data_IF_220050364292
#
_entry.id   IF_220050364292
#
_cell.length_a   1.000
_cell.length_b   1.000
_cell.length_c   1.000
_cell.angle_alpha   90.00
_cell.angle_beta   90.00
_cell.angle_gamma   90.00
#
_symmetry.space_group_name_H-M   'P 1'
#
loop_
_entity.id
_entity.type
_entity.pdbx_description
1 polymer ?
#
# COMPACT_ATOMS: atom_id res chain seq x y z
N UNK A 1 3.78 -0.53 36.18
CA UNK A 1 4.51 1.31 35.93
C UNK A 1 4.01 0.75 34.26
N UNK A 2 3.44 2.12 33.97
CA UNK A 2 2.45 2.55 32.65
C UNK A 2 4.16 2.62 31.34
N UNK A 3 4.22 1.66 30.51
CA UNK A 3 5.24 2.18 29.33
C UNK A 3 4.32 3.32 28.76
N UNK A 4 5.11 4.20 28.58
CA UNK A 4 4.89 5.53 27.95
C UNK A 4 4.58 5.11 26.68
N UNK A 5 3.47 4.54 25.70
CA UNK A 5 2.97 4.38 24.90
C UNK A 5 3.50 5.47 23.95
N UNK A 6 4.65 5.20 23.12
CA UNK A 6 5.19 5.77 21.67
C UNK A 6 3.97 6.12 20.85
N UNK A 7 3.48 7.43 20.74
CA UNK A 7 2.42 7.36 19.82
C UNK A 7 2.58 6.65 17.97
N UNK A 8 1.70 7.01 17.03
CA UNK A 8 1.92 6.56 15.84
C UNK A 8 2.73 7.62 14.88
N UNK A 9 2.19 8.60 15.38
CA UNK A 9 2.62 9.93 14.79
C UNK A 9 4.14 9.96 14.94
N UNK A 10 4.81 9.79 16.62
CA UNK A 10 5.82 9.76 16.97
C UNK A 10 7.12 8.53 16.15
N UNK A 11 6.29 7.92 16.31
CA UNK A 11 7.13 6.45 15.52
C UNK A 11 7.33 6.86 13.99
N UNK A 12 6.55 7.56 13.53
CA UNK A 12 6.63 7.75 12.15
C UNK A 12 7.58 9.38 11.62
N UNK A 13 7.64 10.37 12.68
CA UNK A 13 8.07 11.47 12.61
C UNK A 13 9.32 11.72 12.23
N UNK A 14 10.04 10.87 12.30
CA UNK A 14 11.51 10.85 11.61
C UNK A 14 11.27 10.95 9.54
N UNK A 15 10.58 10.22 9.08
CA UNK A 15 10.15 10.63 7.79
C UNK A 15 9.87 11.85 7.31
N UNK A 16 9.59 12.84 8.13
CA UNK A 16 9.03 14.38 8.20
C UNK A 16 10.10 14.95 7.52
N UNK A 17 11.53 14.93 8.02
CA UNK A 17 13.06 15.05 7.53
C UNK A 17 13.79 13.75 7.12
N UNK A 18 13.21 12.81 6.29
CA UNK A 18 13.85 11.69 6.05
C UNK A 18 14.92 11.68 5.63
N UNK A 19 15.53 12.69 4.69
CA UNK A 19 16.59 12.50 4.17
C UNK A 19 17.67 13.31 4.85
N UNK A 20 17.59 14.05 6.04
CA UNK A 20 19.03 13.81 6.97
C UNK A 20 19.16 13.04 7.49
N UNK A 21 17.90 12.07 7.87
CA UNK A 21 18.04 10.63 8.67
C UNK A 21 18.94 9.57 8.05
N UNK A 22 18.60 9.65 6.88
CA UNK A 22 19.26 8.56 5.74
C UNK A 22 21.01 9.06 5.21
N UNK A 23 20.96 10.18 5.10
CA UNK A 23 22.48 10.47 5.22
C UNK A 23 23.00 10.19 6.31
N UNK A 24 22.74 9.87 7.66
CA UNK A 24 23.46 10.12 8.40
C UNK A 24 23.62 8.31 8.72
N UNK A 25 22.93 7.52 8.47
CA UNK A 25 22.62 5.73 8.42
C UNK A 25 23.73 5.61 6.89
N UNK A 26 23.82 6.23 5.77
CA UNK A 26 24.69 6.14 4.99
C UNK A 26 25.80 6.30 5.05
N UNK A 27 26.45 7.28 6.08
CA UNK A 27 27.30 8.05 6.65
C UNK A 27 27.84 6.52 7.50
N UNK A 28 27.29 6.43 8.58
CA UNK A 28 27.55 5.17 9.17
C UNK A 28 27.62 3.71 8.72
N UNK A 29 27.15 3.13 7.91
CA UNK A 29 27.20 2.02 7.36
C UNK A 29 28.75 2.31 6.39
N UNK A 30 29.11 3.43 5.65
CA UNK A 30 30.16 3.68 5.07
C UNK A 30 31.67 3.74 6.76
N UNK A 31 31.62 3.66 7.21
CA UNK A 31 32.15 4.00 8.49
C UNK A 31 33.30 2.56 8.79
N UNK A 32 34.47 2.86 7.93
CA UNK A 32 35.47 2.00 8.27
C UNK A 32 35.99 1.71 9.60
N UNK A 33 35.77 0.75 10.05
CA UNK A 33 36.51 0.08 11.38
C UNK A 33 38.12 0.18 11.37
N UNK A 34 38.37 1.50 12.87
CA UNK A 34 39.83 1.41 13.15
C UNK A 34 39.97 0.70 14.29
N UNK A 35 40.97 -0.17 14.36
CA UNK A 35 41.24 -0.99 15.57
C UNK A 35 41.47 -0.66 16.71
N UNK A 36 41.78 1.11 16.53
CA UNK A 36 41.53 1.60 18.18
C UNK A 36 40.16 2.16 18.52
N UNK A 37 39.10 1.99 17.57
CA UNK A 37 37.98 2.37 17.37
C UNK A 37 37.02 0.76 18.69
N UNK A 38 37.34 0.02 18.50
CA UNK A 38 37.38 -1.25 19.09
C UNK A 38 37.08 -0.89 20.55
N UNK A 39 38.22 -0.77 20.98
CA UNK A 39 37.68 -0.83 22.93
C UNK A 39 36.23 -0.70 23.35
N UNK A 40 35.12 0.34 22.68
CA UNK A 40 34.16 -0.19 23.48
C UNK A 40 33.00 -1.22 22.92
N UNK A 41 33.22 -1.77 21.61
CA UNK A 41 32.61 -2.72 21.05
C UNK A 41 33.36 -4.23 22.10
N UNK A 42 34.63 -3.98 22.50
CA UNK A 42 35.01 -5.43 23.08
C UNK A 42 34.64 -6.28 24.16
N UNK A 43 33.79 -5.61 25.05
CA UNK A 43 32.89 -6.12 25.92
C UNK A 43 31.81 -6.65 25.40
N UNK A 44 31.07 -6.71 24.07
CA UNK A 44 30.07 -7.14 23.60
C UNK A 44 30.41 -8.35 22.83
N UNK A 45 31.35 -8.24 22.32
CA UNK A 45 31.56 -9.84 21.09
C UNK A 45 31.53 -10.75 22.04
N UNK A 46 31.47 -11.30 23.15
CA UNK A 46 31.37 -12.87 24.00
C UNK A 46 29.95 -12.48 24.39
N UNK A 47 28.84 -11.58 24.00
CA UNK A 47 27.53 -11.27 24.63
C UNK A 47 26.62 -12.32 23.79
N UNK A 48 25.72 -13.03 24.27
CA UNK A 48 24.84 -13.89 23.29
C UNK A 48 23.73 -12.85 22.41
N UNK A 49 23.78 -11.73 22.62
CA UNK A 49 23.04 -10.85 22.01
C UNK A 49 23.57 -10.28 20.63
N UNK A 50 24.86 -10.70 20.76
CA UNK A 50 25.84 -10.29 19.03
C UNK A 50 25.63 -11.64 18.35
N UNK A 51 25.27 -12.96 18.74
CA UNK A 51 25.97 -13.88 17.92
C UNK A 51 24.55 -13.91 16.75
N UNK A 52 23.57 -13.26 17.01
CA UNK A 52 22.90 -13.34 15.73
C UNK A 52 23.67 -11.65 14.92
N UNK A 53 24.16 -11.33 14.96
CA UNK A 53 24.41 -9.98 14.34
C UNK A 53 25.60 -10.44 13.32
N UNK A 54 25.38 -10.39 12.21
CA UNK A 54 26.99 -10.74 11.07
C UNK A 54 27.73 -9.06 11.53
N UNK A 55 29.19 -9.86 11.84
CA UNK A 55 30.08 -8.57 12.27
C UNK A 55 29.75 -8.13 13.08
N UNK A 56 29.48 -8.30 14.30
CA UNK A 56 28.88 -7.62 15.90
C UNK A 56 30.14 -6.41 16.02
N UNK A 57 31.25 -6.35 15.46
CA UNK A 57 32.15 -5.27 16.16
C UNK A 57 31.82 -4.29 14.81
N UNK A 58 31.46 -4.61 13.77
CA UNK A 58 31.64 -3.39 12.68
C UNK A 58 29.96 -2.84 12.78
N UNK A 59 28.78 -3.53 13.29
CA UNK A 59 27.70 -2.96 13.82
C UNK A 59 27.57 -2.23 15.05
N UNK A 60 28.87 -2.69 15.77
CA UNK A 60 28.77 -1.79 17.00
C UNK A 60 29.47 -0.32 16.83
N UNK A 61 30.22 -0.41 15.89
CA UNK A 61 30.93 1.07 15.39
C UNK A 61 29.89 1.58 14.47
N UNK A 62 29.48 1.22 13.76
CA UNK A 62 28.33 2.06 13.27
C UNK A 62 27.26 2.53 13.74
N UNK A 63 26.69 1.98 14.78
CA UNK A 63 25.62 2.09 15.65
C UNK A 63 25.96 3.66 16.44
N UNK A 64 27.56 3.24 17.11
CA UNK A 64 27.77 4.06 17.85
C UNK A 64 28.26 5.49 16.92
N UNK A 65 28.52 5.26 15.77
CA UNK A 65 29.25 6.97 14.92
C UNK A 65 27.60 7.49 14.28
N UNK A 66 26.48 6.40 14.44
CA UNK A 66 25.45 7.16 13.83
C UNK A 66 24.68 7.67 15.32
N UNK A 67 24.87 7.28 16.24
CA UNK A 67 24.09 8.10 17.74
C UNK A 67 25.29 9.48 17.85
N UNK A 68 26.32 9.55 17.92
CA UNK A 68 27.31 10.43 18.02
C UNK A 68 26.85 11.67 16.60
N UNK A 69 26.72 10.97 15.47
CA UNK A 69 26.41 12.11 14.13
C UNK A 69 24.46 12.63 15.00
N UNK A 70 23.92 12.09 15.31
CA UNK A 70 22.29 12.41 15.49
C UNK A 70 22.52 13.28 16.95
N UNK A 71 23.19 12.80 17.59
CA UNK A 71 23.83 13.88 19.22
C UNK A 71 24.24 15.00 19.00
N UNK A 72 25.43 14.81 17.67
CA UNK A 72 26.02 16.07 17.17
C UNK A 72 25.25 16.90 16.13
N UNK A 73 24.29 16.40 15.66
CA UNK A 73 23.54 17.04 14.63
C UNK A 73 22.61 18.17 14.97
N UNK A 74 21.93 19.06 14.15
CA UNK A 74 21.34 20.61 13.97
C UNK A 74 20.49 19.92 12.84
N UNK A 75 19.12 20.12 12.65
CA UNK A 75 17.79 20.54 11.76
C UNK A 75 17.69 21.58 11.98
N UNK A 76 18.71 22.28 12.88
CA UNK A 76 17.61 24.03 13.12
C UNK A 76 18.89 25.00 13.48
N UNK A 77 20.03 25.06 13.27
CA UNK A 77 21.46 25.43 13.30
C UNK A 77 21.77 25.47 14.81
N UNK A 78 21.14 25.15 16.00
CA UNK A 78 21.29 24.87 17.09
C UNK A 78 21.83 23.36 17.60
N UNK A 79 23.06 23.15 18.18
CA UNK A 79 23.91 22.22 18.62
C UNK A 79 23.00 21.61 19.69
N UNK A 80 22.31 20.75 19.57
CA UNK A 80 21.64 20.24 20.79
C UNK A 80 22.14 18.96 21.14
N UNK A 81 22.73 18.92 22.51
CA UNK A 81 23.73 18.14 23.27
C UNK A 81 22.53 16.81 23.69
N UNK A 82 21.22 16.79 22.82
CA UNK A 82 20.00 15.87 23.11
C UNK A 82 19.56 14.92 21.77
N UNK A 83 19.51 13.95 22.16
CA UNK A 83 18.83 13.30 20.99
C UNK A 83 17.17 13.80 21.19
N UNK A 84 16.23 14.78 19.90
CA UNK A 84 14.99 14.82 20.25
C UNK A 84 14.04 13.74 19.89
N UNK A 85 12.94 13.80 19.97
CA UNK A 85 11.91 12.50 19.51
C UNK A 85 11.93 11.69 18.51
N UNK A 86 12.32 12.69 17.56
CA UNK A 86 12.18 11.76 16.00
C UNK A 86 13.78 11.08 15.68
N UNK A 87 14.88 12.01 16.41
CA UNK A 87 15.92 11.10 16.50
C UNK A 87 16.08 9.69 17.01
N UNK A 88 14.99 9.75 18.27
CA UNK A 88 14.85 8.44 19.23
C UNK A 88 13.85 7.94 18.31
N UNK A 89 12.96 7.93 17.59
CA UNK A 89 11.89 7.40 16.22
C UNK A 89 12.95 6.78 15.47
N UNK A 90 13.83 7.50 14.93
CA UNK A 90 14.39 6.84 13.93
C UNK A 90 15.65 5.87 14.46
N UNK A 91 16.03 6.09 15.60
CA UNK A 91 17.39 5.19 16.32
C UNK A 91 16.66 4.02 16.47
N UNK A 92 15.60 4.07 17.02
CA UNK A 92 14.71 3.00 17.10
C UNK A 92 14.35 2.18 15.83
N UNK A 93 13.79 2.59 14.76
CA UNK A 93 13.75 1.81 14.02
C UNK A 93 14.79 1.36 12.98
N UNK A 94 15.94 2.43 13.40
CA UNK A 94 17.20 1.63 12.70
C UNK A 94 17.99 0.30 12.88
N UNK A 95 17.52 0.41 14.77
CA UNK A 95 17.96 -0.89 15.48
C UNK A 95 17.15 -1.95 15.31
N UNK A 96 15.82 -1.93 15.50
CA UNK A 96 14.84 -2.95 14.89
C UNK A 96 15.36 -3.63 13.49
N UNK A 97 15.54 -2.65 12.40
CA UNK A 97 15.58 -3.34 11.01
C UNK A 97 16.88 -4.21 11.04
N UNK A 98 17.79 -3.45 11.44
CA UNK A 98 19.80 -4.12 11.55
C UNK A 98 19.78 -5.30 12.33
N UNK A 99 19.21 -5.51 13.33
CA UNK A 99 19.47 -6.41 14.90
C UNK A 99 18.18 -7.88 14.24
N UNK A 100 16.82 -7.13 13.91
CA UNK A 100 16.34 -8.49 13.17
C UNK A 100 15.89 -8.82 11.95
N UNK A 101 16.75 -7.66 11.09
CA UNK A 101 17.19 -8.72 9.81
C UNK A 101 15.49 -9.01 9.02
N UNK A 102 16.13 -9.34 7.94
CA UNK A 102 15.06 -9.76 6.75
C UNK A 102 13.48 -10.44 7.36
N UNK A 103 14.01 -11.21 8.27
CA UNK A 103 12.93 -12.30 8.80
C UNK A 103 12.33 -12.02 9.72
N UNK A 104 12.31 -10.49 10.45
CA UNK A 104 12.29 -10.09 11.38
C UNK A 104 12.13 -11.33 13.06
N UNK A 105 13.31 -11.67 13.57
CA UNK A 105 13.72 -12.31 14.83
C UNK A 105 13.28 -11.92 15.74
N UNK A 106 12.17 -12.43 15.97
CA UNK A 106 10.54 -11.32 17.38
C UNK A 106 11.88 -12.13 18.56
N UNK A 107 12.70 -13.05 18.68
CA UNK A 107 13.46 -13.08 19.93
C UNK A 107 14.45 -12.51 20.23
N UNK A 108 14.86 -11.32 19.07
CA UNK A 108 16.25 -10.19 19.70
C UNK A 108 15.48 -8.68 20.17
N UNK A 109 15.88 -8.77 21.22
CA UNK A 109 15.19 -7.30 22.18
C UNK A 109 15.76 -5.96 22.19
N UNK A 110 15.21 -5.11 21.30
CA UNK A 110 16.28 -3.50 20.98
C UNK A 110 16.67 -3.16 22.54
N UNK A 111 15.84 -2.89 23.68
CA UNK A 111 16.25 -2.17 24.64
C UNK A 111 17.48 -3.22 25.19
N UNK A 112 16.94 -4.68 25.53
CA UNK A 112 18.03 -5.47 25.88
C UNK A 112 19.40 -5.25 25.28
N UNK A 113 19.34 -4.52 24.05
CA UNK A 113 20.59 -4.47 23.24
C UNK A 113 21.32 -3.19 23.81
N UNK A 114 20.39 -1.86 23.51
CA UNK A 114 20.86 -0.78 24.03
C UNK A 114 21.27 -0.35 25.71
N UNK A 115 20.60 -1.54 26.09
CA UNK A 115 20.80 -1.36 27.72
C UNK A 115 22.46 -1.97 28.16
N UNK A 116 22.22 -3.20 27.77
CA UNK A 116 23.58 -3.65 27.55
C UNK A 116 24.81 -2.76 27.49
N UNK A 117 24.67 -2.23 26.18
CA UNK A 117 25.75 -1.28 25.33
C UNK A 117 25.72 0.29 26.35
N UNK A 118 24.30 0.71 26.82
CA UNK A 118 25.15 1.46 27.41
C UNK A 118 25.76 1.50 28.71
N UNK A 119 25.29 0.22 29.82
CA UNK A 119 25.69 -0.08 30.97
C UNK A 119 27.19 -0.14 30.48
N UNK A 120 27.82 -0.88 29.39
CA UNK A 120 29.22 -0.95 29.55
C UNK A 120 30.27 0.79 28.99
N UNK A 121 29.57 1.40 29.19
CA UNK A 121 29.80 2.51 27.87
C UNK A 121 28.64 4.13 28.86
N UNK A 122 28.79 3.85 29.84
CA UNK A 122 27.51 5.17 30.56
C UNK A 122 27.91 6.45 30.31
N UNK A 123 29.42 6.74 30.11
CA UNK A 123 30.17 7.96 29.50
C UNK A 123 30.33 8.01 28.49
N UNK A 124 29.40 7.26 27.16
CA UNK A 124 29.15 7.56 26.07
C UNK A 124 27.57 7.77 25.70
N UNK A 125 26.72 6.96 26.30
CA UNK A 125 25.25 6.74 26.05
C UNK A 125 24.75 7.39 27.03
N UNK A 126 24.67 8.84 27.73
CA UNK A 126 24.11 9.39 28.38
C UNK A 126 22.82 9.68 28.53
N UNK A 127 22.02 9.49 27.39
CA UNK A 127 21.06 10.23 26.71
C UNK A 127 19.73 9.38 27.59
N UNK A 128 19.08 9.83 28.35
CA UNK A 128 18.01 9.07 29.36
C UNK A 128 16.79 8.73 28.85
N UNK A 129 16.26 9.53 27.74
CA UNK A 129 15.17 9.78 26.79
C UNK A 129 15.36 8.68 25.57
N UNK A 130 16.49 8.45 25.26
CA UNK A 130 16.31 7.29 24.08
C UNK A 130 15.99 5.95 24.84
N UNK A 131 16.53 5.40 25.28
CA UNK A 131 16.20 4.45 26.89
C UNK A 131 14.69 4.14 26.62
N UNK A 132 14.17 4.92 27.51
CA UNK A 132 12.23 4.95 27.55
C UNK A 132 11.84 5.48 25.78
N UNK A 133 12.19 4.98 25.14
CA UNK A 133 11.56 5.41 23.78
C UNK A 133 12.31 4.16 23.06
N UNK A 134 13.08 3.38 23.00
CA UNK A 134 13.36 2.11 22.44
C UNK A 134 12.37 1.19 22.96
N UNK A 135 11.69 0.53 22.03
CA UNK A 135 11.07 -0.99 21.59
C UNK A 135 11.12 -1.35 20.48
N UNK A 136 10.64 -2.75 20.89
CA UNK A 136 10.22 -3.75 19.66
C UNK A 136 9.29 -3.79 19.10
N UNK A 137 9.34 -2.57 17.85
CA UNK A 137 8.60 -2.61 16.99
C UNK A 137 7.40 -3.98 16.28
N UNK A 138 6.20 -3.77 16.72
CA UNK A 138 5.30 -4.89 16.33
C UNK A 138 5.91 -5.92 14.95
N UNK A 139 5.88 -6.89 14.25
CA UNK A 139 6.66 -7.71 12.87
C UNK A 139 5.46 -6.32 11.80
N UNK A 140 4.27 -6.48 11.79
CA UNK A 140 3.65 -6.00 11.01
C UNK A 140 3.80 -4.50 10.55
N UNK A 141 4.11 -3.92 12.05
CA UNK A 141 4.41 -2.48 11.86
C UNK A 141 5.88 -2.52 11.20
N UNK A 142 6.99 -2.78 11.81
CA UNK A 142 8.02 -2.41 11.18
C UNK A 142 8.14 -3.06 9.62
N UNK A 143 7.89 -4.04 9.18
CA UNK A 143 7.17 -4.49 7.49
C UNK A 143 6.90 -2.92 6.99
N UNK A 144 5.80 -2.04 7.02
CA UNK A 144 5.37 -0.88 7.03
C UNK A 144 6.37 -0.07 6.85
N UNK A 145 7.05 0.10 8.18
CA UNK A 145 8.48 1.29 8.02
C UNK A 145 9.14 0.91 6.91
N UNK A 146 9.70 -0.33 6.42
CA UNK A 146 10.59 -0.65 5.85
C UNK A 146 9.62 -0.38 4.57
N UNK A 147 8.54 -0.46 3.86
CA UNK A 147 7.98 -0.15 2.98
C UNK A 147 8.55 1.27 2.60
N UNK A 148 7.75 2.18 3.60
CA UNK A 148 8.04 3.31 3.46
C UNK A 148 9.14 3.95 3.48
N UNK A 149 10.47 3.47 4.61
CA UNK A 149 11.73 3.68 3.92
C UNK A 149 12.28 3.47 2.70
N UNK A 150 11.80 2.39 2.29
CA UNK A 150 12.49 2.23 0.74
C UNK A 150 11.60 3.37 -0.23
N UNK A 151 10.89 3.46 -0.22
CA UNK A 151 10.07 4.98 -0.90
C UNK A 151 10.81 5.80 -0.78
N UNK A 152 10.85 6.76 0.12
CA UNK A 152 11.52 7.26 0.15
C UNK A 152 13.04 7.22 0.45
N UNK A 153 13.88 6.73 0.41
CA UNK A 153 15.48 6.28 -0.11
C UNK A 153 15.21 6.50 -1.44
N UNK A 154 13.92 5.98 -2.29
CA UNK A 154 14.10 5.95 -4.06
C UNK A 154 14.03 7.42 -4.45
N UNK A 155 12.89 8.04 -3.44
CA UNK A 155 12.72 9.65 -3.61
C UNK A 155 14.25 9.99 -3.82
N UNK A 156 14.97 9.91 -2.75
CA UNK A 156 15.85 10.62 -2.37
C UNK A 156 17.16 10.59 -3.51
N UNK A 157 16.76 9.36 -4.18
CA UNK A 157 17.83 8.74 -5.13
C UNK A 157 17.47 9.25 -6.61
N UNK A 158 15.75 9.78 -6.63
CA UNK A 158 15.44 10.47 -7.98
C UNK A 158 15.89 11.59 -7.76
N UNK A 159 15.73 12.35 -6.60
CA UNK A 159 16.24 13.97 -6.12
C UNK A 159 17.45 14.55 -6.82
N UNK A 160 18.37 13.41 -6.03
CA UNK A 160 19.59 13.82 -6.43
C UNK A 160 19.98 13.66 -8.17
N UNK A 161 19.88 12.62 -8.50
CA UNK A 161 19.60 11.99 -10.30
C UNK A 161 19.19 13.74 -11.32
N UNK A 162 18.25 13.94 -10.70
CA UNK A 162 17.85 15.57 -11.22
C UNK A 162 18.10 16.53 -11.04
N UNK A 163 18.93 16.52 -9.77
CA UNK A 163 19.95 17.53 -9.32
C UNK A 163 20.84 17.92 -9.90
N UNK A 164 22.01 16.65 -10.08
CA UNK A 164 23.17 16.78 -9.90
C UNK A 164 23.79 16.74 -11.45
N UNK A 165 22.63 17.05 -12.43
CA UNK A 165 22.67 16.98 -14.01
C UNK A 165 23.55 15.90 -15.01
N UNK A 166 22.49 15.25 -15.01
CA UNK A 166 22.20 13.94 -15.84
C UNK A 166 22.82 13.90 -16.96
N UNK A 167 23.99 12.81 -16.60
CA UNK A 167 24.45 12.46 -18.29
C UNK A 167 23.82 11.55 -18.26
N UNK A 168 24.11 10.67 -19.74
CA UNK A 168 22.45 10.06 -20.65
C UNK A 168 22.45 8.81 -19.29
N UNK A 169 23.58 8.43 -19.33
CA UNK A 169 23.65 6.68 -18.26
C UNK A 169 22.77 7.32 -16.76
N UNK A 170 22.39 8.60 -16.38
CA UNK A 170 22.31 9.26 -14.91
C UNK A 170 20.34 9.26 -15.20
N UNK A 171 20.35 9.71 -16.58
CA UNK A 171 18.84 9.74 -16.75
C UNK A 171 17.67 8.70 -17.19
N UNK A 172 19.15 7.57 -17.43
CA UNK A 172 18.13 6.18 -17.42
C UNK A 172 18.29 5.80 -15.92
N UNK A 173 18.98 5.81 -15.32
CA UNK A 173 18.92 5.78 -14.11
C UNK A 173 17.67 5.84 -13.13
N UNK A 174 17.32 7.52 -13.19
CA UNK A 174 16.13 8.04 -12.83
C UNK A 174 15.24 7.61 -13.24
N UNK A 175 14.92 7.65 -14.73
CA UNK A 175 13.40 6.87 -14.91
C UNK A 175 13.66 5.64 -14.95
N UNK A 176 14.75 4.35 -14.00
CA UNK A 176 14.12 3.49 -13.68
C UNK A 176 13.82 3.62 -12.09
N UNK A 177 14.49 4.55 -11.37
CA UNK A 177 13.97 4.88 -9.79
C UNK A 177 12.45 5.21 -9.69
N UNK A 178 12.12 5.87 -10.92
CA UNK A 178 11.29 5.97 -11.14
C UNK A 178 10.05 5.37 -11.32
N UNK A 179 9.80 4.41 -11.91
CA UNK A 179 9.29 2.93 -12.25
C UNK A 179 9.24 2.43 -11.16
N UNK A 180 10.78 2.17 -10.27
CA UNK A 180 10.76 1.03 -9.53
C UNK A 180 9.59 2.03 -7.79
N UNK A 181 10.21 2.81 -7.76
CA UNK A 181 9.38 3.83 -6.79
C UNK A 181 7.68 3.42 -7.04
N UNK A 182 6.94 3.45 -7.98
CA UNK A 182 5.66 3.57 -8.55
C UNK A 182 5.22 2.03 -8.04
N UNK A 183 6.40 1.50 -8.44
CA UNK A 183 6.26 -0.19 -8.37
C UNK A 183 6.04 -0.65 -7.04
N UNK A 184 6.93 0.01 -5.90
CA UNK A 184 6.84 -0.16 -4.74
C UNK A 184 5.75 0.48 -4.37
N UNK A 185 5.07 1.47 -4.42
CA UNK A 185 4.09 2.60 -4.01
C UNK A 185 2.69 1.35 -4.43
N UNK A 186 2.37 1.25 -5.45
CA UNK A 186 1.17 0.59 -6.17
C UNK A 186 1.41 -0.91 -5.24
N UNK A 187 2.53 -1.16 -4.83
CA UNK A 187 2.44 -2.95 -4.07
C UNK A 187 2.23 -2.43 -2.52
N UNK A 188 2.56 -1.22 -1.92
CA UNK A 188 2.18 -1.00 -0.57
C UNK A 188 0.75 -0.52 -0.36
N UNK A 189 0.20 0.30 -1.47
CA UNK A 189 -0.72 0.51 -0.96
C UNK A 189 -1.84 -0.51 -1.12
N UNK A 190 -1.85 -1.55 -1.94
CA UNK A 190 -2.95 -3.10 -2.47
C UNK A 190 -2.31 -3.72 -1.44
N UNK A 191 -1.40 -4.03 -0.38
CA UNK A 191 -1.25 -4.87 0.55
C UNK A 191 -1.56 -4.49 1.81
N UNK A 192 -2.13 -3.21 1.96
CA UNK A 192 -3.22 -2.62 3.09
C UNK A 192 -4.07 -2.99 2.66
N UNK A 193 -4.57 -4.22 4.00
CA UNK A 193 -5.89 -4.09 3.65
C UNK A 193 -6.88 -3.31 4.80
N UNK A 194 -8.07 -3.13 4.89
CA UNK A 194 -9.35 -2.29 5.44
C UNK A 194 -8.76 -2.06 6.71
N UNK A 195 -7.50 -2.60 7.74
CA UNK A 195 -7.15 -1.98 8.86
C UNK A 195 -6.25 -1.19 9.16
N UNK A 196 -6.07 -0.36 7.87
CA UNK A 196 -4.46 0.00 7.31
C UNK A 196 -4.99 1.62 7.37
N UNK A 197 -5.44 2.47 8.13
CA UNK A 197 -5.92 3.67 7.58
C UNK A 197 -4.55 4.88 8.20
N UNK A 198 -4.40 4.58 8.76
CA UNK A 198 -3.00 5.51 9.42
C UNK A 198 -1.96 5.01 8.40
N UNK A 199 -1.35 4.29 7.90
CA UNK A 199 -0.41 3.81 7.26
C UNK A 199 -0.85 3.96 5.37
N UNK A 200 -2.26 4.26 5.27
CA UNK A 200 -2.64 5.18 4.22
C UNK A 200 -2.44 6.75 4.20
N UNK A 201 -2.45 7.07 5.21
CA UNK A 201 -2.65 8.62 5.50
C UNK A 201 -0.83 8.73 5.67
N UNK A 202 0.35 8.08 5.59
CA UNK A 202 1.38 8.11 5.29
C UNK A 202 1.66 7.88 4.12
N UNK A 203 1.30 6.72 3.55
CA UNK A 203 1.48 6.83 2.01
C UNK A 203 1.19 7.95 1.18
N UNK A 204 -0.30 8.48 1.28
CA UNK A 204 -0.58 9.59 1.08
C UNK A 204 0.71 11.04 1.33
N UNK A 205 0.82 11.28 2.13
CA UNK A 205 1.93 12.06 2.79
C UNK A 205 2.93 11.77 1.77
N UNK A 206 3.33 10.61 1.47
CA UNK A 206 4.86 10.30 0.50
C UNK A 206 4.60 10.48 -0.71
N UNK A 207 2.93 10.60 -0.97
CA UNK A 207 2.81 11.17 -2.71
C UNK A 207 2.75 12.64 -3.02
N UNK A 208 2.26 12.90 -1.95
CA UNK A 208 1.89 14.52 -1.72
C UNK A 208 3.52 15.05 -1.68
N UNK A 209 4.36 14.73 -0.84
CA UNK A 209 6.09 15.29 -0.60
C UNK A 209 6.81 14.57 -2.30
N UNK A 210 6.12 13.85 -2.68
CA UNK A 210 6.71 13.52 -3.90
C UNK A 210 6.39 14.21 -4.98
N UNK A 211 5.24 14.93 -5.15
CA UNK A 211 4.89 15.42 -6.43
C UNK A 211 5.35 16.90 -5.73
N UNK A 212 5.11 17.30 -4.48
CA UNK A 212 5.62 18.69 -4.00
C UNK A 212 7.26 19.06 -4.26
N UNK A 213 8.00 18.15 -4.13
CA UNK A 213 9.67 18.12 -4.23
C UNK A 213 9.85 17.62 -5.59
N UNK A 214 9.24 17.03 -6.37
CA UNK A 214 9.50 16.95 -7.97
C UNK A 214 9.11 17.82 -8.87
N UNK A 215 7.96 18.49 -8.48
CA UNK A 215 7.08 19.66 -9.31
C UNK A 215 8.18 20.75 -10.48
N UNK A 216 9.10 21.27 -9.20
CA UNK A 216 10.25 22.23 -9.83
C UNK A 216 10.92 21.95 -10.93
N UNK A 217 11.21 20.69 -11.36
CA UNK A 217 11.98 19.78 -11.90
C UNK A 217 11.32 19.36 -13.08
N UNK A 218 10.29 19.73 -13.56
CA UNK A 218 8.87 19.37 -14.89
C UNK A 218 9.52 19.25 -15.77
N UNK A 219 10.53 20.33 -16.10
CA UNK A 219 10.47 21.13 -17.45
C UNK A 219 12.05 20.96 -17.59
N UNK A 220 12.78 20.48 -16.52
CA UNK A 220 14.60 19.92 -16.72
C UNK A 220 15.11 19.01 -18.47
N UNK A 221 15.88 19.46 -18.93
CA UNK A 221 16.45 18.61 -20.15
C UNK A 221 16.40 17.29 -19.55
N UNK A 222 16.78 17.13 -17.86
CA UNK A 222 16.88 15.72 -17.49
C UNK A 222 16.01 15.09 -17.16
N UNK A 223 14.70 15.45 -17.28
CA UNK A 223 13.58 15.10 -16.78
C UNK A 223 13.17 13.75 -17.15
N UNK A 224 13.70 13.02 -15.72
CA UNK A 224 12.72 11.53 -15.90
C UNK A 224 11.29 12.01 -15.41
N UNK A 225 11.07 11.22 -16.56
CA UNK A 225 9.15 11.54 -16.74
C UNK A 225 9.07 10.97 -15.62
N UNK A 226 8.94 11.65 -14.47
CA UNK A 226 8.05 11.36 -13.14
C UNK A 226 7.34 11.65 -12.88
N UNK A 227 5.90 12.60 -13.87
CA UNK A 227 4.75 13.10 -13.56
C UNK A 227 3.65 12.41 -14.24
N UNK A 228 4.30 10.97 -14.86
CA UNK A 228 3.55 10.62 -15.37
C UNK A 228 3.09 8.92 -14.24
N UNK A 229 3.97 8.92 -13.54
CA UNK A 229 4.09 7.80 -12.88
C UNK A 229 3.01 8.38 -11.51
N UNK A 230 1.97 9.74 -11.04
CA UNK A 230 1.93 10.04 -10.32
C UNK A 230 0.77 10.34 -10.94
N UNK A 231 0.60 11.23 -11.78
CA UNK A 231 -0.47 12.38 -12.58
C UNK A 231 -2.31 11.27 -12.60
N UNK A 232 -1.96 10.48 -12.72
CA UNK A 232 -3.42 9.88 -12.97
C UNK A 232 -4.32 8.86 -12.05
N UNK A 233 -3.43 8.29 -11.21
CA UNK A 233 -4.00 7.06 -9.66
C UNK A 233 -4.28 7.77 -8.61
N UNK A 234 -5.77 8.28 -8.14
CA UNK A 234 -6.44 8.91 -7.21
C UNK A 234 -5.90 7.01 -6.13
N UNK A 235 -6.07 6.95 -4.95
CA UNK A 235 -5.49 5.66 -4.69
C UNK A 235 -6.95 4.69 -4.51
N UNK A 236 -8.10 4.98 -4.30
CA UNK A 236 -9.58 4.51 -4.60
C UNK A 236 -9.30 4.26 -6.33
N UNK A 237 -8.80 4.60 -7.30
CA UNK A 237 -8.64 3.97 -8.17
C UNK A 237 -7.74 3.10 -8.27
N UNK A 238 -6.80 2.78 -7.53
CA UNK A 238 -5.54 1.76 -7.48
C UNK A 238 -6.20 1.04 -7.25
N UNK A 239 -6.80 0.86 -5.65
CA UNK A 239 -7.55 0.15 -5.05
C UNK A 239 -8.75 -1.03 -5.50
N UNK A 240 -9.80 -0.14 -6.58
CA UNK A 240 -10.79 -0.75 -7.20
C UNK A 240 -9.78 -1.64 -8.17
N UNK A 241 -8.87 -0.82 -8.88
CA UNK A 241 -8.42 -1.84 -10.84
C UNK A 241 -7.53 -2.89 -9.91
N UNK A 242 -6.83 -2.97 -8.77
CA UNK A 242 -6.88 -4.01 -7.90
C UNK A 242 -7.71 -5.22 -7.56
N UNK A 243 -8.90 -4.86 -7.38
CA UNK A 243 -10.07 -5.25 -6.77
C UNK A 243 -11.14 -6.35 -7.72
N UNK A 244 -10.99 -4.96 -9.28
CA UNK A 244 -11.41 -5.67 -10.16
C UNK A 244 -10.69 -5.82 -11.79
N UNK A 245 -9.68 -6.05 -11.35
CA UNK A 245 -8.38 -6.99 -11.89
C UNK A 245 -8.55 -8.18 -12.71
N UNK A 246 -8.55 -8.58 -13.84
CA UNK A 246 -9.04 -9.45 -14.81
C UNK A 246 -9.12 -10.92 -14.84
N UNK A 247 -8.88 -11.43 -13.17
CA UNK A 247 -9.12 -12.79 -12.97
C UNK A 247 -9.14 -13.09 -11.48
N UNK A 248 -10.32 -12.77 -11.21
CA UNK A 248 -11.07 -13.68 -10.15
C UNK A 248 -11.83 -15.08 -10.78
N UNK A 249 -11.70 -15.94 -11.09
CA UNK A 249 -12.11 -17.00 -10.82
C UNK A 249 -13.10 -16.99 -12.23
N UNK A 250 -12.98 -16.59 -13.21
CA UNK A 250 -13.97 -17.79 -14.52
C UNK A 250 -13.40 -18.77 -14.70
N UNK A 251 -13.11 -19.68 -13.74
CA UNK A 251 -13.28 -21.12 -13.89
C UNK A 251 -14.47 -21.74 -14.07
N UNK A 252 -15.70 -21.09 -14.50
CA UNK A 252 -17.07 -22.38 -14.76
C UNK A 252 -17.71 -22.08 -16.00
N UNK A 253 -16.82 -21.48 -17.33
CA UNK A 253 -17.21 -21.75 -18.44
C UNK A 253 -16.84 -22.93 -19.71
N UNK A 254 -16.46 -23.81 -18.72
CA UNK A 254 -16.35 -25.54 -19.71
C UNK A 254 -17.83 -25.96 -19.31
N UNK A 255 -18.79 -25.89 -18.35
CA UNK A 255 -19.80 -26.74 -17.54
C UNK A 255 -21.14 -26.26 -17.42
N UNK A 256 -21.40 -24.93 -18.09
CA UNK A 256 -22.13 -24.09 -18.77
C UNK A 256 -23.15 -24.49 -20.05
N UNK A 257 -21.65 -25.26 -20.76
CA UNK A 257 -22.24 -25.05 -22.28
C UNK A 257 -22.82 -26.80 -22.50
N UNK A 258 -22.74 -27.60 -21.65
CA UNK A 258 -23.16 -28.88 -21.95
C UNK A 258 -24.86 -28.89 -21.45
N UNK A 259 -25.28 -28.31 -20.11
CA UNK A 259 -26.09 -28.13 -19.27
C UNK A 259 -27.27 -27.21 -19.98
N UNK A 260 -26.66 -25.92 -20.64
CA UNK A 260 -27.80 -25.55 -21.60
C UNK A 260 -28.26 -26.67 -22.77
N UNK A 261 -27.14 -27.56 -23.36
CA UNK A 261 -27.81 -28.35 -24.51
C UNK A 261 -28.07 -29.87 -23.90
N UNK A 262 -28.45 -30.12 -22.54
CA UNK A 262 -29.28 -30.96 -22.31
C UNK A 262 -30.54 -30.43 -21.83
N UNK A 263 -30.31 -28.94 -21.32
CA UNK A 263 -31.97 -28.71 -20.88
C UNK A 263 -32.95 -28.10 -22.43
N UNK A 264 -31.81 -27.78 -23.55
CA UNK A 264 -32.74 -27.47 -24.51
C UNK A 264 -33.35 -29.11 -25.37
N UNK A 265 -32.50 -30.46 -24.95
CA UNK A 265 -32.83 -31.29 -25.50
C UNK A 265 -34.51 -31.98 -24.84
N UNK A 266 -34.41 -31.50 -22.98
CA UNK A 266 -35.62 -31.74 -22.80
C UNK A 266 -36.41 -31.04 -23.06
N UNK A 267 -36.73 -29.65 -23.38
CA UNK A 267 -37.32 -29.03 -24.21
C UNK A 267 -38.14 -29.17 -25.75
N UNK A 268 -37.37 -30.18 -26.13
CA UNK A 268 -37.42 -30.35 -27.73
C UNK A 268 -37.89 -31.57 -27.70
N UNK A 269 -37.60 -32.69 -26.83
CA UNK A 269 -38.08 -34.10 -27.16
C UNK A 269 -39.50 -34.69 -26.35
N UNK A 270 -40.02 -35.30 -27.93
CA UNK A 270 -41.87 -35.66 -27.39
C UNK A 270 -41.89 -36.67 -26.23
N UNK A 271 -40.67 -36.94 -25.53
CA UNK A 271 -40.69 -38.30 -24.50
C UNK A 271 -41.44 -37.60 -23.12
N UNK A 272 -40.79 -36.03 -22.91
CA UNK A 272 -41.54 -35.20 -21.59
C UNK A 272 -42.98 -34.69 -21.83
N UNK A 273 -43.69 -34.52 -23.12
CA UNK A 273 -45.02 -34.00 -23.33
C UNK A 273 -45.75 -34.33 -21.93
N UNK A 274 -46.06 -35.58 -21.51
CA UNK A 274 -46.85 -35.09 -19.83
C UNK A 274 -45.99 -34.04 -18.80
N UNK A 275 -45.23 -34.51 -18.96
CA UNK A 275 -44.26 -33.33 -17.47
C UNK A 275 -44.07 -31.64 -17.65
N UNK A 276 -44.40 -31.33 -19.22
CA UNK A 276 -44.53 -30.32 -19.74
C UNK A 276 -46.26 -29.65 -19.43
N UNK A 277 -47.18 -30.52 -19.47
CA UNK A 277 -48.36 -30.17 -19.43
C UNK A 277 -48.22 -29.95 -17.44
N UNK A 278 -47.82 -30.83 -16.90
CA UNK A 278 -48.03 -30.33 -15.45
C UNK A 278 -47.31 -29.34 -15.21
N UNK A 279 -46.37 -29.09 -15.82
CA UNK A 279 -45.79 -27.64 -15.19
C UNK A 279 -46.75 -26.57 -15.46
N UNK A 280 -46.83 -26.29 -17.03
CA UNK A 280 -47.79 -25.69 -17.66
C UNK A 280 -49.16 -25.14 -16.61
N UNK A 281 -50.05 -25.97 -16.39
CA UNK A 281 -50.83 -26.03 -15.37
C UNK A 281 -50.68 -25.60 -14.03
N UNK A 282 -49.63 -25.97 -13.19
CA UNK A 282 -49.12 -25.72 -12.32
C UNK A 282 -48.86 -23.88 -12.37
N UNK A 283 -48.48 -23.49 -13.40
CA UNK A 283 -48.16 -21.90 -13.53
C UNK A 283 -49.20 -21.19 -13.74
N UNK A 284 -50.44 -21.54 -14.56
CA UNK A 284 -51.77 -21.30 -14.89
C UNK A 284 -52.20 -21.27 -14.06
N UNK A 285 -52.29 -22.31 -12.68
CA UNK A 285 -52.95 -22.30 -11.79
C UNK A 285 -52.70 -21.41 -10.11
N UNK A 286 -51.14 -21.39 -10.11
CA UNK A 286 -50.54 -20.11 -9.59
C UNK A 286 -50.89 -18.73 -9.93
N UNK A 287 -51.02 -18.53 -11.48
CA UNK A 287 -51.45 -17.42 -12.12
C UNK A 287 -52.76 -17.22 -11.72
N UNK A 288 -54.04 -17.62 -11.47
CA UNK A 288 -54.85 -17.48 -11.60
C UNK A 288 -55.23 -17.30 -9.84
N UNK A 289 -54.43 -17.87 -9.14
CA UNK A 289 -54.74 -17.78 -7.55
C UNK A 289 -54.09 -15.89 -7.24
N UNK A 290 -53.15 -15.55 -8.04
CA UNK A 290 -52.69 -14.25 -7.92
C UNK A 290 -53.61 -12.89 -8.54
N UNK A 291 -54.48 -13.10 -9.11
CA UNK A 291 -55.53 -12.22 -9.94
C UNK A 291 -56.86 -12.24 -9.30
N UNK A 292 -57.42 -13.18 -8.62
CA UNK A 292 -58.12 -13.40 -8.04
C UNK A 292 -58.46 -12.98 -6.14
N UNK A 293 -57.22 -12.42 -5.91
CA UNK A 293 -57.15 -11.74 -4.99
C UNK A 293 -57.28 -10.25 -4.41
N UNK A 294 -57.36 -9.34 -6.26
CA UNK A 294 -57.72 -8.04 -6.10
C UNK A 294 -58.62 -7.71 -5.98
N UNK A 295 -59.96 -8.47 -5.83
CA UNK A 295 -61.51 -8.00 -5.14
C UNK A 295 -61.80 -7.72 -3.74
N UNK A 296 -61.10 -7.26 -3.32
CA UNK A 296 -62.06 -6.65 -1.96
C UNK A 296 -61.45 -5.51 -0.87
N UNK A 297 -61.25 -4.19 -1.12
CA UNK A 297 -61.74 -3.19 -0.52
C UNK A 297 -61.78 -1.71 -1.14
N UNK A 298 -62.80 -1.33 -1.53
CA UNK A 298 -62.93 0.09 -1.83
C UNK A 298 -63.04 0.95 -0.50
N UNK A 299 -62.09 1.86 -0.32
CA UNK A 299 -62.56 3.03 0.54
C UNK A 299 -62.01 4.63 0.10
N UNK A 300 -63.33 5.44 -0.76
CA UNK A 300 -62.82 6.35 -0.82
C UNK A 300 -61.88 7.00 -1.61
N UNK A 301 -62.66 7.96 -2.95
CA UNK A 301 -62.65 9.11 -3.11
C UNK A 301 -63.58 9.20 -4.77
N UNK A 302 -65.11 9.93 -4.86
CA UNK A 302 -65.58 10.21 -5.63
C UNK A 302 -65.60 11.61 -6.02
N UNK A 303 -64.91 12.02 -6.95
CA UNK A 303 -65.65 12.86 -8.06
C UNK A 303 -64.77 12.87 -9.59
N UNK A 304 -65.09 12.53 -10.53
CA UNK A 304 -65.81 12.66 -11.84
C UNK A 304 -64.82 13.65 -12.35
N UNK A 305 -64.40 13.80 -14.16
CA UNK A 305 -65.25 14.24 -15.16
C UNK A 305 -64.21 13.37 -16.08
N UNK A 306 -65.09 12.72 -16.72
CA UNK A 306 -64.63 11.63 -18.29
C UNK A 306 -63.95 12.90 -19.17
N UNK A 307 -62.98 12.38 -20.52
CA UNK A 307 -63.81 12.39 -21.23
C UNK A 307 -62.97 10.96 -22.33
N UNK A 308 -63.23 10.74 -23.32
CA UNK A 308 -62.82 8.94 -23.73
C UNK A 308 -62.10 9.01 -25.20
N UNK A 309 -61.67 7.97 -25.90
CA UNK A 309 -61.19 7.42 -26.47
C UNK A 309 -59.94 7.06 -26.89
N UNK A 310 -59.75 5.45 -26.88
CA UNK A 310 -59.30 4.87 -27.95
C UNK A 310 -57.71 4.83 -28.97
N UNK A 311 -57.52 4.56 -29.45
CA UNK A 311 -57.30 3.08 -30.40
C UNK A 311 -55.61 3.02 -30.97
N UNK A 312 -55.25 1.69 -30.46
CA UNK A 312 -53.51 0.73 -30.45
C UNK A 312 -54.24 0.24 -32.14
N UNK A 313 -53.37 0.54 -32.95
CA UNK A 313 -52.71 -0.78 -33.66
C UNK A 313 -51.74 -0.19 -34.84
N UNK A 314 -51.01 -1.24 -34.89
CA UNK A 314 -50.29 -2.15 -35.77
C UNK A 314 -49.73 -1.82 -37.16
N UNK A 315 -48.20 -2.56 -37.49
CA UNK A 315 -48.00 -1.99 -38.98
C UNK A 315 -46.80 -2.89 -38.94
N UNK A 316 -46.77 -3.85 -39.76
CA UNK A 316 -46.12 -4.88 -40.18
C UNK A 316 -45.63 -4.71 -41.41
N UNK A 317 -44.04 -5.44 -41.72
CA UNK A 317 -43.39 -4.73 -42.58
C UNK A 317 -44.05 -5.49 -44.09
N UNK A 318 -44.37 -4.74 -45.02
CA UNK A 318 -44.33 -5.46 -46.73
C UNK A 318 -43.06 -5.13 -47.37
N UNK A 319 -42.56 -5.59 -47.72
CA UNK A 319 -41.00 -4.79 -48.77
C UNK A 319 -41.37 -5.40 -50.26
N UNK A 320 -41.65 -4.96 -51.37
CA UNK A 320 -42.06 -5.28 -52.45
C UNK A 320 -41.10 -4.55 -53.70
N UNK A 321 -40.38 -5.71 -54.33
CA UNK A 321 -39.36 -5.29 -55.42
C UNK A 321 -39.68 -4.75 -56.80
N UNK A 322 -39.65 -4.07 -56.92
CA UNK A 322 -39.11 -4.01 -58.75
C UNK A 322 -37.74 -3.69 -59.57
N UNK A 323 -38.25 -4.42 -60.75
CA UNK A 323 -36.96 -5.24 -61.61
C UNK A 323 -36.91 -3.86 -63.10
N UNK A 324 -36.08 -3.87 -62.99
CA UNK A 324 -35.49 -3.15 -64.22
C UNK A 324 -35.74 -3.48 -65.67
N UNK A 325 -36.24 -3.15 -66.66
CA UNK A 325 -35.91 -3.09 -68.00
C UNK A 325 -35.94 -1.94 -68.98
N UNK A 326 -34.92 -2.16 -69.80
CA UNK A 326 -34.77 -0.95 -71.15
C UNK A 326 -35.36 -0.93 -71.69
N UNK A 327 -35.79 0.23 -72.58
CA UNK A 327 -35.86 -0.15 -73.81
C UNK A 327 -35.64 1.67 -74.56
#
# INVERSE_FOLDING_TARGET
MAHDIVSREESYGFFETFDYYISKAESAERKYVKRDQENFCKSFISDDIFTHISFPQNFCVQFKYLYDLLLSGSISGQTSESLDNNDCAFINYWLNDKLRGINIDTSICVNTFYNKIKANNEGIFKNTSLEKKLYNIEKNNLEKMRKLYDLYKIKSKISIAITEGAQPEESASCLSYAKECYKKYKEAVINCSEACSYFYDLLTDFKNKYKEELTPFADSPSSCNYKELFEFEDYRTLLREYESGPFKNIITLPVLIPMCGVFLMFLYSNMFTPFRQRVLEKIKKTRNMLFDAGERHNGSLLYTYDDDKNIFNEGEYNISYYTVRSS
#
